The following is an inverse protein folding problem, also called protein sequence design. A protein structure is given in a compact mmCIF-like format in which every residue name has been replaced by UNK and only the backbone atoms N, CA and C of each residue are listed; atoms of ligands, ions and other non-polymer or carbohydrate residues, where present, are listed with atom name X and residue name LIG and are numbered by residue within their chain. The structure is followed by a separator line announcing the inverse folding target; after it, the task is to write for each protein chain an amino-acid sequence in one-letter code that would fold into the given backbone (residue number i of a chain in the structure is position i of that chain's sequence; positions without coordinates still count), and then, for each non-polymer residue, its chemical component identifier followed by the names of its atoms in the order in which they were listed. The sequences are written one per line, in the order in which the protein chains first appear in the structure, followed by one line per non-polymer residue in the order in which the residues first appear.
data_IF_209695194731
#
_entry.id   IF_209695194731
#
_cell.length_a   1.000
_cell.length_b   1.000
_cell.length_c   1.000
_cell.angle_alpha   90.00
_cell.angle_beta   90.00
_cell.angle_gamma   90.00
#
_symmetry.space_group_name_H-M   'P 1'
#
loop_
_entity.id
_entity.type
_entity.pdbx_description
1 polymer ?
#
# COMPACT_ATOMS: atom_id res chain seq x y z
N UNK A 1 24.02 14.98 -6.72
CA UNK A 1 24.95 14.59 -5.42
C UNK A 1 23.49 14.74 -4.43
N UNK A 2 23.31 13.50 -3.18
CA UNK A 2 22.47 13.17 -2.54
C UNK A 2 21.10 14.19 -3.13
N UNK A 3 19.91 13.18 -2.21
CA UNK A 3 19.65 12.50 -1.68
C UNK A 3 18.36 11.31 -1.83
N UNK A 4 18.98 9.88 -1.51
CA UNK A 4 18.16 9.21 -0.57
C UNK A 4 17.24 9.10 0.78
N UNK A 5 17.21 10.29 1.11
CA UNK A 5 17.65 10.95 2.58
C UNK A 5 18.13 10.48 3.44
N UNK A 6 19.27 9.51 3.15
CA UNK A 6 20.71 10.05 3.12
C UNK A 6 21.27 9.51 4.71
N UNK A 7 22.09 8.78 5.96
CA UNK A 7 23.23 8.05 5.61
C UNK A 7 23.51 6.89 5.47
N UNK A 8 24.46 6.28 4.55
CA UNK A 8 25.03 5.10 4.59
C UNK A 8 24.29 3.96 3.29
N UNK A 9 23.08 4.03 3.24
CA UNK A 9 22.46 2.70 2.87
C UNK A 9 22.32 3.78 1.24
N UNK A 10 22.95 3.09 0.26
CA UNK A 10 23.01 3.31 -1.37
C UNK A 10 22.20 2.26 -1.31
N UNK A 11 21.08 2.06 -1.64
CA UNK A 11 20.27 0.58 -2.37
C UNK A 11 20.40 0.16 -3.62
N UNK A 12 21.93 -0.08 -4.15
CA UNK A 12 22.43 -0.61 -5.03
C UNK A 12 22.40 0.58 -6.01
N UNK A 13 21.95 0.13 -7.57
CA UNK A 13 22.53 1.01 -8.95
C UNK A 13 20.96 1.15 -8.92
N UNK A 14 19.88 0.97 -8.86
CA UNK A 14 18.55 0.81 -9.39
C UNK A 14 18.08 1.65 -8.04
N UNK A 15 17.24 2.55 -8.34
CA UNK A 15 16.45 2.99 -7.87
C UNK A 15 14.88 3.25 -8.03
N UNK A 16 13.77 4.16 -7.22
CA UNK A 16 12.47 3.54 -7.41
C UNK A 16 12.80 5.47 -9.03
N UNK A 17 11.40 5.27 -9.41
CA UNK A 17 11.61 6.25 -10.48
C UNK A 17 10.45 7.10 -9.41
N UNK A 18 10.76 8.44 -9.37
CA UNK A 18 9.97 9.56 -9.12
C UNK A 18 8.76 9.91 -10.14
N UNK A 19 7.85 9.54 -9.82
CA UNK A 19 6.77 10.12 -10.26
C UNK A 19 5.96 11.04 -9.85
N UNK A 20 5.80 12.37 -10.52
CA UNK A 20 5.42 13.34 -10.58
C UNK A 20 4.02 14.23 -10.74
N UNK A 21 3.44 13.00 -12.02
CA UNK A 21 2.05 12.67 -12.54
C UNK A 21 1.06 11.84 -11.95
N UNK A 22 -0.12 12.58 -11.25
CA UNK A 22 -0.85 11.44 -11.13
C UNK A 22 -1.40 10.71 -11.66
N UNK A 23 -1.34 11.06 -12.89
CA UNK A 23 -2.12 9.80 -14.22
C UNK A 23 -1.38 8.71 -14.47
N UNK A 24 -0.10 9.26 -13.89
CA UNK A 24 0.61 7.59 -14.21
C UNK A 24 0.56 6.62 -13.41
N UNK A 25 0.37 6.90 -11.95
CA UNK A 25 -0.08 6.45 -11.36
C UNK A 25 -1.73 5.51 -11.48
N UNK A 26 -2.67 6.54 -11.57
CA UNK A 26 -4.07 6.01 -12.50
C UNK A 26 -3.75 5.18 -13.43
N UNK A 27 -3.00 5.41 -14.36
CA UNK A 27 -2.74 4.10 -15.44
C UNK A 27 -2.22 3.19 -15.03
N UNK A 28 -1.49 2.77 -14.42
CA UNK A 28 -0.64 1.92 -13.60
C UNK A 28 -1.82 0.72 -12.98
N UNK A 29 -2.91 1.39 -12.06
CA UNK A 29 -3.51 0.84 -11.54
C UNK A 29 -4.79 0.51 -12.46
N UNK A 30 -5.12 1.07 -13.23
CA UNK A 30 -5.97 0.49 -14.41
C UNK A 30 -5.54 -0.16 -15.43
N UNK A 31 -4.54 -0.42 -15.62
CA UNK A 31 -3.80 -1.74 -15.79
C UNK A 31 -3.29 -3.04 -15.49
N UNK A 32 -3.55 -2.84 -14.35
CA UNK A 32 -3.13 -3.57 -13.14
C UNK A 32 -4.27 -5.05 -13.19
N UNK A 33 -3.71 -6.18 -13.07
CA UNK A 33 -5.02 -7.19 -13.33
C UNK A 33 -5.27 -7.70 -11.60
N UNK A 34 -4.69 -7.45 -10.61
CA UNK A 34 -4.81 -7.80 -9.25
C UNK A 34 -3.61 -7.08 -8.42
N UNK A 35 -4.19 -5.59 -8.08
CA UNK A 35 -3.70 -4.70 -7.17
C UNK A 35 -3.28 -5.47 -6.06
N UNK A 36 -2.77 -4.83 -5.10
CA UNK A 36 -2.82 -5.24 -3.58
C UNK A 36 -2.57 -3.58 -3.17
N UNK A 37 -3.44 -3.28 -1.66
CA UNK A 37 -3.16 -1.73 -1.24
C UNK A 37 -2.86 -2.50 0.13
N UNK A 38 -1.46 -1.96 0.50
CA UNK A 38 -0.84 -2.00 1.78
C UNK A 38 -1.14 -0.75 2.75
N UNK A 39 -1.55 -0.29 3.89
CA UNK A 39 -1.81 0.49 4.07
C UNK A 39 -1.07 0.56 6.02
N UNK A 40 0.00 1.85 6.34
CA UNK A 40 0.78 1.95 7.25
C UNK A 40 -0.23 2.48 8.44
N UNK A 41 0.60 2.74 9.42
CA UNK A 41 0.04 2.93 10.54
C UNK A 41 -0.02 4.69 10.62
N UNK A 42 0.87 5.15 9.87
CA UNK A 42 0.92 7.05 9.54
C UNK A 42 -0.43 7.32 8.58
N UNK A 43 -0.98 6.35 8.02
CA UNK A 43 -2.21 6.59 7.54
C UNK A 43 -3.84 7.08 8.13
N UNK A 44 -3.32 7.46 9.70
CA UNK A 44 -4.22 7.40 10.74
C UNK A 44 -3.73 8.81 11.35
N UNK A 45 -2.63 9.16 11.18
CA UNK A 45 -2.18 10.34 11.24
C UNK A 45 -2.14 11.81 10.12
N UNK A 46 -1.81 11.15 9.12
CA UNK A 46 -2.30 12.23 7.56
C UNK A 46 -2.67 12.81 7.52
N UNK A 47 -3.02 14.04 7.91
CA UNK A 47 -4.08 14.78 7.27
C UNK A 47 -3.88 15.07 5.91
N UNK A 48 -5.29 15.42 4.86
CA UNK A 48 -4.79 15.84 3.94
C UNK A 48 -6.00 17.08 3.55
N UNK A 49 -6.06 17.58 4.74
CA UNK A 49 -6.78 18.72 4.39
C UNK A 49 -8.17 18.54 4.66
N UNK A 50 -9.19 18.17 4.09
CA UNK A 50 -10.91 17.39 4.18
C UNK A 50 -11.09 16.18 4.98
N UNK A 51 -9.84 15.42 4.61
CA UNK A 51 -10.56 13.95 5.61
C UNK A 51 -8.50 13.65 5.82
N UNK A 52 -8.44 12.46 6.80
CA UNK A 52 -7.58 11.83 7.01
C UNK A 52 -7.25 11.19 5.60
N UNK A 53 -5.81 10.68 5.40
CA UNK A 53 -5.43 9.47 4.96
C UNK A 53 -6.59 8.36 4.49
N UNK A 54 -6.34 7.67 5.95
CA UNK A 54 -6.97 6.46 6.08
C UNK A 54 -8.49 6.86 5.14
N UNK A 55 -9.10 7.97 5.53
CA UNK A 55 -10.75 7.95 5.31
C UNK A 55 -10.43 7.89 3.59
N UNK A 56 -9.83 8.12 2.92
CA UNK A 56 -9.56 8.40 1.58
C UNK A 56 -9.09 7.11 0.62
N UNK A 57 -8.43 6.41 1.43
CA UNK A 57 -7.75 5.01 1.53
C UNK A 57 -9.33 4.06 1.31
N UNK A 58 -9.50 4.36 2.36
CA UNK A 58 -11.08 3.54 2.54
C UNK A 58 -12.13 3.82 1.39
N UNK A 59 -12.43 5.02 1.31
CA UNK A 59 -13.29 5.65 -0.08
C UNK A 59 -12.68 4.84 -1.18
N UNK A 60 -11.19 5.15 -2.10
CA UNK A 60 -10.39 4.70 -2.78
C UNK A 60 -10.77 3.10 -3.04
N UNK A 61 -10.50 2.61 -1.81
CA UNK A 61 -10.57 0.82 -1.96
C UNK A 61 -11.85 0.41 -2.25
N UNK A 62 -12.88 0.59 -1.46
CA UNK A 62 -14.62 0.47 -2.03
C UNK A 62 -14.66 0.78 -3.01
N UNK A 63 -14.41 2.22 -4.05
CA UNK A 63 -14.12 2.57 -5.37
C UNK A 63 -13.60 1.60 -6.17
N UNK A 64 -12.59 0.77 -6.28
CA UNK A 64 -11.66 0.07 -6.74
C UNK A 64 -11.87 -1.00 -6.74
N UNK A 65 -12.91 -1.96 -5.87
CA UNK A 65 -12.30 -3.04 -5.08
C UNK A 65 -11.23 -3.86 -4.53
N UNK A 66 -10.28 -3.09 -4.54
CA UNK A 66 -8.34 -3.51 -4.44
C UNK A 66 -8.68 -3.79 -2.93
N UNK A 67 -7.99 -4.93 -2.87
CA UNK A 67 -7.89 -5.67 -0.97
C UNK A 67 -7.48 -4.97 -0.52
N UNK A 68 -7.51 -4.76 0.63
CA UNK A 68 -6.73 -4.09 1.94
C UNK A 68 -5.76 -4.79 2.80
N UNK A 69 -4.92 -4.34 2.86
CA UNK A 69 -3.49 -5.38 4.13
C UNK A 69 -3.32 -4.02 4.91
N UNK A 70 -3.76 -4.10 6.11
CA UNK A 70 -3.76 -3.17 7.50
C UNK A 70 -2.28 -3.67 8.24
N UNK A 71 -1.48 -2.56 8.59
CA UNK A 71 0.26 -3.52 9.24
C UNK A 71 -0.30 -2.74 10.62
N UNK A 72 0.48 -3.23 10.60
CA UNK A 72 0.50 -2.64 12.13
C UNK A 72 -0.40 -2.24 13.78
N UNK A 73 -0.60 -1.01 14.12
CA UNK A 73 -1.63 -1.24 14.61
C UNK A 73 -3.24 -0.37 14.22
N UNK A 74 -2.89 0.11 13.27
CA UNK A 74 -3.80 0.82 12.14
C UNK A 74 -4.94 -0.13 12.05
N UNK A 75 -5.61 -1.78 12.02
CA UNK A 75 -6.70 -2.49 12.54
C UNK A 75 -7.45 -1.84 12.99
N UNK A 76 -7.50 -1.43 14.13
CA UNK A 76 -8.11 -0.76 15.01
C UNK A 76 -9.03 0.87 14.62
N UNK A 77 -8.26 1.56 13.68
CA UNK A 77 -8.77 2.62 12.61
C UNK A 77 -9.57 1.99 11.74
N UNK A 78 -9.34 1.59 10.85
CA UNK A 78 -9.99 1.02 10.14
C UNK A 78 -11.14 -0.16 10.42
N UNK A 79 -11.63 -1.03 11.41
CA UNK A 79 -12.56 -1.51 12.17
C UNK A 79 -13.20 -0.52 12.52
N UNK A 80 -13.34 0.84 13.08
CA UNK A 80 -14.04 1.98 13.65
C UNK A 80 -14.89 2.48 12.52
N UNK A 81 -14.10 2.80 11.54
CA UNK A 81 -15.14 3.26 10.47
C UNK A 81 -15.51 2.53 9.62
N UNK A 82 -15.91 1.35 9.96
CA UNK A 82 -16.78 0.04 9.56
C UNK A 82 -16.42 -0.49 8.52
N UNK A 83 -14.70 -0.83 8.19
CA UNK A 83 -13.89 -1.64 7.09
C UNK A 83 -13.52 -2.76 7.36
N UNK A 84 -12.95 -3.54 6.84
CA UNK A 84 -12.81 -4.95 7.68
C UNK A 84 -11.46 -5.26 6.29
N UNK A 85 -9.92 -4.43 6.40
CA UNK A 85 -9.26 -5.18 5.56
C UNK A 85 -8.55 -6.25 6.34
N UNK A 86 -7.58 -6.93 5.39
CA UNK A 86 -7.02 -8.17 5.96
C UNK A 86 -5.90 -7.57 7.01
N UNK A 87 -5.20 -7.77 7.82
CA UNK A 87 -4.14 -7.71 8.71
C UNK A 87 -2.81 -8.32 8.27
N UNK A 88 -2.09 -7.85 8.71
CA UNK A 88 -0.62 -8.44 8.32
C UNK A 88 0.73 -7.43 8.60
N UNK A 89 1.62 -7.86 9.44
CA UNK A 89 2.76 -7.53 9.46
C UNK A 89 3.23 -6.97 8.35
N UNK A 90 4.11 -6.03 8.26
CA UNK A 90 4.78 -5.14 7.28
C UNK A 90 5.54 -6.37 6.89
N UNK A 91 6.59 -6.40 7.80
CA UNK A 91 7.27 -7.42 6.81
C UNK A 91 7.33 -8.89 6.93
N UNK A 92 6.04 -9.17 7.30
CA UNK A 92 5.45 -10.18 6.69
C UNK A 92 4.65 -10.61 5.65
N UNK A 93 3.80 -9.59 5.16
CA UNK A 93 3.09 -9.43 4.21
C UNK A 93 4.56 -9.17 2.62
N UNK A 94 5.35 -8.38 3.11
CA UNK A 94 6.73 -7.99 2.47
C UNK A 94 7.34 -9.79 2.16
N UNK A 95 7.26 -10.66 3.01
CA UNK A 95 7.82 -11.88 2.96
C UNK A 95 6.86 -12.62 1.86
N UNK A 96 5.48 -12.22 2.19
CA UNK A 96 4.41 -13.09 1.52
C UNK A 96 4.42 -12.56 -0.16
N UNK A 97 4.19 -11.35 -1.00
CA UNK A 97 4.82 -10.94 -1.90
C UNK A 97 6.05 -11.30 -2.65
N UNK A 98 7.35 -11.67 -1.95
CA UNK A 98 8.50 -12.32 -2.57
C UNK A 98 8.20 -13.72 -2.70
N UNK A 99 7.10 -14.56 -2.20
CA UNK A 99 6.87 -15.88 -2.58
C UNK A 99 6.35 -15.55 -3.41
N UNK A 100 7.09 -16.56 -4.70
CA UNK A 100 6.33 -16.83 -6.07
C UNK A 100 5.23 -17.83 -5.61
N UNK A 101 4.83 -18.81 -4.92
CA UNK A 101 4.25 -20.26 -4.62
C UNK A 101 2.77 -19.09 -3.50
N UNK A 102 3.02 -18.04 -3.37
CA UNK A 102 1.69 -17.45 -2.02
C UNK A 102 0.42 -17.10 -2.90
N UNK A 103 -0.42 -17.74 -2.65
CA UNK A 103 -1.87 -17.69 -3.32
C UNK A 103 -2.40 -16.53 -3.15
N UNK A 104 -1.70 -15.71 -2.83
CA UNK A 104 -2.77 -14.36 -1.92
C UNK A 104 -3.48 -14.41 -1.57
N UNK A 105 -4.39 -13.32 -0.70
CA UNK A 105 -5.12 -13.08 0.37
C UNK A 105 -6.68 -14.28 0.06
N UNK A 106 -6.76 -14.76 -0.89
CA UNK A 106 -8.31 -14.84 -1.87
C UNK A 106 -8.16 -15.81 -2.20
N UNK A 107 -6.76 -16.89 -2.29
CA UNK A 107 -5.96 -18.06 -2.54
C UNK A 107 -6.34 -18.02 -4.34
N UNK A 108 -6.10 -16.80 -5.40
CA UNK A 108 -6.37 -16.55 -6.51
C UNK A 108 -4.84 -16.38 -6.96
N UNK A 109 -4.13 -16.62 -6.43
CA UNK A 109 -2.52 -15.89 -6.50
C UNK A 109 -2.05 -14.84 -6.31
N UNK A 110 -0.61 -14.17 -7.25
CA UNK A 110 -0.27 -13.43 -6.88
C UNK A 110 -0.65 -12.30 -7.32
N UNK A 111 -0.14 -10.85 -6.75
CA UNK A 111 -0.37 -9.42 -6.89
C UNK A 111 0.75 -9.06 -7.88
N UNK A 112 0.22 -8.06 -9.10
CA UNK A 112 0.85 -7.72 -10.10
C UNK A 112 0.98 -5.92 -9.89
N UNK A 113 0.42 -5.44 -9.19
CA UNK A 113 0.78 -4.28 -8.58
C UNK A 113 0.75 -4.22 -7.18
N UNK A 114 1.74 -3.74 -6.27
CA UNK A 114 1.84 -3.37 -4.95
C UNK A 114 1.81 -1.95 -4.51
N UNK A 115 0.70 -1.15 -4.15
CA UNK A 115 0.41 -0.01 -3.50
C UNK A 115 0.94 0.12 -2.19
N UNK A 116 1.62 0.80 -1.46
CA UNK A 116 2.59 1.20 -0.15
C UNK A 116 2.12 2.23 0.40
N UNK A 117 0.71 2.73 1.24
CA UNK A 117 0.67 3.90 1.50
C UNK A 117 0.70 4.34 3.10
N UNK A 118 1.13 5.13 3.65
CA UNK A 118 1.22 5.62 4.79
C UNK A 118 1.87 4.99 6.15
N UNK A 119 3.40 4.00 5.20
CA UNK A 119 4.04 3.06 5.66
C UNK A 119 4.79 3.89 6.88
#
# INVERSE_FOLDING_TARGET
MGDPWQTAEIPGPKKALVMTKPEIVTAMIKRAKRPILIVGHRAAEIDLGEELLIDYLIRFAKKTGIPVVATAHILGEFLKRGFKPAHMPAVNIGSRLADPEWQGLDGKGQYDLVLLVGM
#
